data_IF_786127843969
#
_entry.id   IF_786127843969
#
_cell.length_a   1.000
_cell.length_b   1.000
_cell.length_c   1.000
_cell.angle_alpha   90.00
_cell.angle_beta   90.00
_cell.angle_gamma   90.00
#
_symmetry.space_group_name_H-M   'P 1'
#
loop_
_entity.id
_entity.type
_entity.pdbx_description
1 polymer ?
#
# COMPACT_ATOMS: atom_id res chain seq x y z
N UNK A 1 -42.50 2.22 22.12
CA UNK A 1 -41.84 3.35 23.09
C UNK A 1 -43.24 4.59 23.42
N UNK A 2 -43.61 4.48 24.17
CA UNK A 2 -44.40 5.95 24.52
C UNK A 2 -44.46 5.97 26.00
N UNK A 3 -44.35 7.40 26.43
CA UNK A 3 -44.94 7.41 27.67
C UNK A 3 -46.23 6.74 28.12
N UNK A 4 -46.26 6.77 29.86
CA UNK A 4 -47.12 6.47 30.34
C UNK A 4 -48.07 7.01 29.87
N UNK A 5 -49.49 6.69 28.70
CA UNK A 5 -50.28 7.91 28.19
C UNK A 5 -51.71 7.06 28.71
N UNK A 6 -52.17 7.49 30.22
CA UNK A 6 -53.70 7.08 30.55
C UNK A 6 -53.99 8.06 31.36
N UNK A 7 -54.71 8.33 31.91
CA UNK A 7 -55.33 9.23 32.90
C UNK A 7 -55.20 9.16 34.39
N UNK A 8 -54.32 8.54 34.63
CA UNK A 8 -53.73 8.34 35.77
C UNK A 8 -52.01 8.66 35.73
N UNK A 9 -52.12 8.69 34.65
CA UNK A 9 -50.23 9.58 34.93
C UNK A 9 -50.24 11.08 35.44
N UNK A 10 -49.41 11.37 35.91
CA UNK A 10 -48.78 12.40 36.85
C UNK A 10 -47.86 13.19 35.45
N UNK A 11 -47.94 14.56 35.59
CA UNK A 11 -47.37 15.33 34.41
C UNK A 11 -46.03 15.03 34.60
N UNK A 12 -45.24 15.19 36.24
CA UNK A 12 -44.04 15.46 36.14
C UNK A 12 -44.10 14.31 36.78
N UNK A 13 -42.32 13.54 36.22
CA UNK A 13 -41.73 12.73 37.14
C UNK A 13 -41.73 13.17 38.58
N UNK A 14 -42.26 11.86 39.67
CA UNK A 14 -41.72 11.98 41.09
C UNK A 14 -40.76 11.67 41.55
N UNK A 15 -39.93 12.73 42.36
CA UNK A 15 -38.67 12.30 42.39
C UNK A 15 -38.52 11.07 42.98
N UNK A 16 -37.28 9.76 42.78
CA UNK A 16 -36.82 8.80 43.31
C UNK A 16 -36.92 8.81 44.83
N UNK A 17 -37.35 7.42 45.18
CA UNK A 17 -37.47 7.59 46.97
C UNK A 17 -35.89 7.10 46.95
N UNK A 18 -35.40 7.34 48.53
CA UNK A 18 -34.25 6.95 49.13
C UNK A 18 -33.85 5.23 48.88
N UNK A 19 -32.44 5.38 48.60
CA UNK A 19 -31.49 4.10 47.89
C UNK A 19 -31.52 2.82 49.79
N UNK A 20 -32.64 1.93 49.01
CA UNK A 20 -33.12 0.76 50.66
C UNK A 20 -31.99 -0.05 50.54
N UNK A 21 -31.13 -0.12 49.30
CA UNK A 21 -30.03 -1.24 49.66
C UNK A 21 -28.63 -0.84 48.84
N UNK A 22 -27.84 -1.08 49.35
CA UNK A 22 -26.00 -1.23 48.79
C UNK A 22 -25.62 -1.94 47.83
N UNK A 23 -26.63 -3.01 47.37
CA UNK A 23 -26.11 -3.81 46.73
C UNK A 23 -26.87 -4.01 45.68
N UNK A 24 -26.82 -4.57 44.82
CA UNK A 24 -27.91 -4.62 43.63
C UNK A 24 -28.43 -6.56 44.45
N UNK A 25 -29.78 -6.04 43.95
CA UNK A 25 -31.14 -7.61 44.19
C UNK A 25 -31.71 -7.81 42.73
N UNK A 26 -32.30 -8.71 43.02
CA UNK A 26 -32.72 -9.81 41.79
C UNK A 26 -33.51 -9.92 41.91
N UNK A 27 -34.91 -9.91 41.21
CA UNK A 27 -36.10 -10.60 41.47
C UNK A 27 -35.93 -11.89 41.60
N UNK A 28 -36.96 -12.01 42.81
CA UNK A 28 -37.09 -13.39 43.48
C UNK A 28 -38.74 -13.85 43.26
N UNK A 29 -38.67 -15.48 43.14
CA UNK A 29 -39.82 -15.88 43.12
C UNK A 29 -40.15 -16.67 44.87
N UNK A 30 -40.71 -16.24 45.38
CA UNK A 30 -40.96 -16.68 46.51
C UNK A 30 -41.52 -18.12 46.72
N UNK A 31 -40.61 -18.93 47.76
CA UNK A 31 -40.67 -20.08 47.61
C UNK A 31 -40.34 -20.25 49.51
N UNK A 32 -39.74 -19.19 49.75
CA UNK A 32 -39.59 -19.36 51.68
C UNK A 32 -39.32 -17.97 51.70
N UNK A 33 -40.07 -17.43 53.47
CA UNK A 33 -39.96 -16.45 54.02
C UNK A 33 -39.76 -14.83 53.43
N UNK A 34 -38.76 -14.72 52.11
CA UNK A 34 -39.35 -13.25 51.24
C UNK A 34 -40.68 -13.43 50.46
N UNK A 35 -41.13 -12.19 50.70
CA UNK A 35 -42.33 -12.64 49.82
C UNK A 35 -42.15 -11.68 48.70
N UNK A 36 -42.91 -12.18 47.37
CA UNK A 36 -42.91 -11.70 45.80
C UNK A 36 -41.59 -10.69 46.44
N UNK A 37 -40.98 -10.48 44.73
CA UNK A 37 -40.67 -9.14 44.33
C UNK A 37 -41.41 -8.03 43.50
N UNK A 38 -41.76 -6.75 44.14
CA UNK A 38 -42.84 -5.69 43.46
C UNK A 38 -41.95 -5.06 43.03
N UNK A 39 -41.78 -4.39 41.88
CA UNK A 39 -41.64 -3.20 41.30
C UNK A 39 -42.43 -1.97 41.51
N UNK A 40 -41.73 -0.69 42.24
CA UNK A 40 -42.39 0.38 42.09
C UNK A 40 -42.62 0.91 41.40
N UNK A 41 -43.48 2.44 41.40
CA UNK A 41 -43.57 3.52 40.03
C UNK A 41 -42.44 3.75 40.50
N UNK A 42 -41.49 4.18 40.86
CA UNK A 42 -39.81 4.56 40.68
C UNK A 42 -38.89 3.50 39.90
N UNK A 43 -39.28 2.53 39.87
CA UNK A 43 -38.69 1.24 39.21
C UNK A 43 -39.27 1.52 37.35
N UNK A 44 -40.62 1.23 37.34
CA UNK A 44 -40.93 1.89 35.81
C UNK A 44 -40.59 2.99 35.34
N UNK A 45 -40.91 4.13 35.99
CA UNK A 45 -40.52 5.48 35.31
C UNK A 45 -38.74 5.58 35.38
N UNK A 46 -38.32 4.93 35.69
CA UNK A 46 -36.87 4.91 35.36
C UNK A 46 -36.55 4.20 34.37
N UNK A 47 -37.27 3.38 34.03
CA UNK A 47 -37.10 1.94 32.57
C UNK A 47 -38.04 2.75 31.71
N UNK A 48 -38.90 3.64 31.67
CA UNK A 48 -39.41 4.16 30.78
C UNK A 48 -38.44 5.32 30.45
N UNK A 49 -38.07 6.28 31.21
CA UNK A 49 -36.73 7.24 31.29
C UNK A 49 -35.87 6.60 30.82
N UNK A 50 -34.93 5.99 30.40
CA UNK A 50 -33.99 5.23 30.31
C UNK A 50 -34.04 4.97 28.74
N UNK A 51 -36.24 4.66 28.92
CA UNK A 51 -35.63 3.89 27.01
C UNK A 51 -36.12 5.10 26.38
N UNK A 52 -36.85 5.95 26.48
CA UNK A 52 -37.00 7.82 25.87
C UNK A 52 -36.12 8.59 25.71
N UNK A 53 -34.75 8.23 26.76
CA UNK A 53 -33.52 8.65 26.57
C UNK A 53 -33.23 8.04 25.70
N UNK A 54 -33.36 7.25 25.41
CA UNK A 54 -32.65 6.22 24.04
C UNK A 54 -33.31 6.47 22.38
N UNK A 55 -34.76 6.30 22.55
CA UNK A 55 -35.40 7.35 21.49
C UNK A 55 -34.77 8.46 20.90
N UNK A 56 -34.12 9.31 22.31
CA UNK A 56 -34.45 11.16 22.11
C UNK A 56 -32.70 11.18 21.87
N UNK A 57 -31.74 9.88 22.17
CA UNK A 57 -30.40 9.78 21.92
C UNK A 57 -30.39 9.60 20.17
N UNK A 58 -31.02 8.85 19.53
CA UNK A 58 -31.04 8.33 18.26
C UNK A 58 -31.52 9.12 17.71
N UNK A 59 -32.07 10.54 18.12
CA UNK A 59 -32.88 11.62 17.35
C UNK A 59 -34.52 10.90 16.95
N UNK A 60 -35.06 9.78 17.70
CA UNK A 60 -36.39 9.26 16.91
C UNK A 60 -37.11 9.84 18.22
N UNK A 61 -38.47 10.60 17.93
CA UNK A 61 -39.85 10.78 18.38
C UNK A 61 -40.53 9.18 18.57
N UNK A 62 -40.72 9.23 19.84
CA UNK A 62 -41.64 7.99 20.93
C UNK A 62 -42.77 8.59 19.87
N UNK A 63 -43.17 7.18 19.49
CA UNK A 63 -45.03 6.83 18.79
C UNK A 63 -45.48 5.66 19.25
N UNK A 64 -46.50 5.69 19.48
CA UNK A 64 -47.60 4.72 20.26
C UNK A 64 -48.01 4.05 19.48
N UNK A 65 -48.02 3.54 18.15
CA UNK A 65 -47.95 2.52 17.19
C UNK A 65 -47.23 2.16 16.68
N UNK A 66 -45.92 2.46 16.86
CA UNK A 66 -44.69 1.69 16.54
C UNK A 66 -44.27 1.02 17.64
N UNK A 67 -44.02 -0.43 16.96
CA UNK A 67 -43.15 -1.52 18.36
C UNK A 67 -41.96 -1.89 17.81
N UNK A 68 -41.10 -1.41 17.21
CA UNK A 68 -40.18 -1.63 16.20
C UNK A 68 -38.88 -0.35 16.74
N UNK A 69 -39.14 0.78 17.39
CA UNK A 69 -38.29 1.54 17.88
C UNK A 69 -37.06 1.68 18.41
N UNK A 70 -36.98 0.59 19.48
CA UNK A 70 -35.40 0.46 20.04
C UNK A 70 -34.73 -0.60 18.92
N UNK A 71 -35.33 -1.14 17.89
CA UNK A 71 -34.58 -1.82 17.07
C UNK A 71 -33.82 -0.52 15.69
N UNK A 72 -34.86 0.37 16.05
CA UNK A 72 -34.51 0.89 15.16
C UNK A 72 -33.72 2.38 15.57
N UNK A 73 -33.69 2.47 17.07
CA UNK A 73 -32.86 3.77 17.59
C UNK A 73 -31.03 2.89 17.76
N UNK A 74 -31.07 1.74 18.27
CA UNK A 74 -29.87 0.66 18.34
C UNK A 74 -28.77 1.07 17.24
N UNK A 75 -29.20 0.73 16.27
CA UNK A 75 -27.99 0.70 14.57
C UNK A 75 -27.53 1.89 14.83
N UNK A 76 -28.82 2.93 14.95
CA UNK A 76 -27.80 4.26 14.52
C UNK A 76 -27.14 5.03 15.71
N UNK A 77 -27.29 4.38 17.29
CA UNK A 77 -26.39 4.45 18.44
C UNK A 77 -25.19 3.78 17.89
N UNK A 78 -25.56 2.65 17.94
CA UNK A 78 -24.56 1.85 17.39
C UNK A 78 -23.34 2.90 16.13
N UNK A 79 -23.47 3.24 15.00
CA UNK A 79 -22.98 3.36 14.17
C UNK A 79 -22.52 5.20 14.23
N UNK A 80 -22.69 5.77 15.49
CA UNK A 80 -22.95 6.72 15.31
C UNK A 80 -21.14 7.64 15.87
N UNK A 81 -20.59 6.58 16.68
CA UNK A 81 -19.29 6.64 17.16
C UNK A 81 -18.46 6.30 15.63
N UNK A 82 -19.01 5.44 14.92
CA UNK A 82 -17.50 5.20 14.07
C UNK A 82 -17.79 6.12 12.64
N UNK A 83 -18.91 6.80 12.61
CA UNK A 83 -19.40 7.99 11.42
C UNK A 83 -18.53 9.42 12.25
N UNK A 84 -18.50 9.34 13.66
CA UNK A 84 -17.68 10.83 14.39
C UNK A 84 -16.27 10.58 14.07
N UNK A 85 -15.92 9.21 14.36
CA UNK A 85 -13.81 8.48 14.59
C UNK A 85 -13.52 8.85 12.28
N UNK A 86 -14.36 8.41 11.59
CA UNK A 86 -13.96 8.69 11.09
C UNK A 86 -14.31 9.99 9.53
N UNK A 87 -14.86 10.47 10.46
CA UNK A 87 -15.77 12.01 10.11
C UNK A 87 -14.36 12.70 10.49
N UNK A 88 -13.96 12.51 11.43
CA UNK A 88 -12.83 13.18 12.26
C UNK A 88 -11.49 13.93 11.72
N UNK A 89 -10.57 14.58 11.88
CA UNK A 89 -9.25 15.08 11.25
C UNK A 89 -8.08 13.64 11.23
N UNK A 90 -8.52 12.87 12.32
CA UNK A 90 -8.01 11.24 12.69
C UNK A 90 -8.61 10.29 11.94
N UNK A 91 -9.82 10.77 11.13
CA UNK A 91 -10.00 9.34 10.29
C UNK A 91 -9.39 8.58 9.40
N UNK A 92 -8.49 8.89 9.02
CA UNK A 92 -7.40 8.45 7.95
C UNK A 92 -6.76 7.04 8.80
N UNK A 93 -6.33 7.67 10.23
CA UNK A 93 -5.73 6.42 10.83
C UNK A 93 -6.56 5.34 11.40
N UNK A 94 -7.74 5.44 10.82
CA UNK A 94 -8.67 4.07 11.54
C UNK A 94 -8.59 3.48 10.17
N UNK A 95 -8.09 3.32 9.21
CA UNK A 95 -7.99 3.13 7.76
C UNK A 95 -7.23 2.22 7.99
N UNK A 96 -7.34 0.50 7.85
CA UNK A 96 -6.34 -0.28 7.17
C UNK A 96 -5.70 -0.28 6.43
N UNK A 97 -4.21 -0.72 6.15
CA UNK A 97 -3.18 -0.92 5.18
C UNK A 97 -2.57 -1.82 5.66
N UNK A 98 -2.20 -2.90 4.28
CA UNK A 98 -1.15 -3.66 4.26
C UNK A 98 0.38 -3.19 4.61
N UNK A 99 0.65 -3.99 5.96
CA UNK A 99 2.14 -3.81 6.17
C UNK A 99 3.33 -4.06 5.14
N UNK A 100 2.92 -4.99 4.53
CA UNK A 100 4.22 -5.37 3.38
C UNK A 100 3.47 -6.40 1.80
N UNK A 101 3.99 -6.55 1.48
CA UNK A 101 4.06 -7.71 0.33
C UNK A 101 3.65 -9.16 0.57
N UNK A 102 3.72 -9.71 1.75
CA UNK A 102 3.18 -10.85 2.50
C UNK A 102 1.79 -10.97 2.69
N UNK A 103 1.44 -9.76 3.39
CA UNK A 103 0.16 -9.36 3.64
C UNK A 103 -0.63 -9.10 2.69
N UNK A 104 0.01 -8.46 1.87
CA UNK A 104 -0.98 -7.88 0.72
C UNK A 104 -1.31 -9.35 -0.29
N UNK A 105 -0.31 -10.50 -0.35
CA UNK A 105 -0.67 -11.78 -1.03
C UNK A 105 -1.51 -12.74 -0.16
N UNK A 106 -1.82 -12.18 1.45
CA UNK A 106 -2.71 -13.19 2.30
C UNK A 106 -4.38 -12.45 2.18
N UNK A 107 -4.46 -10.81 1.50
CA UNK A 107 -5.49 -10.30 1.53
C UNK A 107 -6.39 -10.74 0.10
N UNK A 108 -7.94 -11.26 0.71
CA UNK A 108 -8.79 -11.75 0.27
C UNK A 108 -10.01 -10.63 -0.35
N UNK A 109 -9.73 -10.86 -1.57
CA UNK A 109 -10.89 -9.84 -2.26
C UNK A 109 -12.22 -10.13 -2.80
N UNK A 110 -13.29 -9.29 -2.41
CA UNK A 110 -14.51 -9.75 -2.74
C UNK A 110 -15.00 -9.28 -4.61
N UNK A 111 -15.05 -8.31 -4.27
CA UNK A 111 -15.83 -7.82 -5.51
C UNK A 111 -14.14 -7.06 -6.87
N UNK A 112 -14.61 -7.15 -8.28
CA UNK A 112 -13.42 -6.52 -9.26
C UNK A 112 -13.36 -5.24 -8.73
N UNK A 113 -12.30 -4.47 -8.80
CA UNK A 113 -12.03 -3.19 -8.48
C UNK A 113 -12.05 -2.51 -7.19
N UNK A 114 -12.46 -3.83 -6.16
CA UNK A 114 -11.55 -3.54 -4.97
C UNK A 114 -10.22 -3.30 -4.86
N UNK A 115 -10.26 -2.19 -3.71
CA UNK A 115 -8.25 -1.29 -3.46
C UNK A 115 -8.26 -1.92 -2.56
N UNK A 116 -6.75 -2.09 -2.32
CA UNK A 116 -6.08 -1.94 -0.90
C UNK A 116 -4.52 -1.35 -0.96
N UNK A 117 -4.60 -0.58 0.05
CA UNK A 117 -3.65 0.07 -0.02
C UNK A 117 -2.14 -0.59 0.58
N UNK A 118 -0.89 -0.39 0.59
CA UNK A 118 -0.23 -0.95 0.81
C UNK A 118 0.94 0.23 1.28
N UNK A 119 1.85 -0.32 2.47
CA UNK A 119 2.50 0.83 3.38
C UNK A 119 3.73 0.51 2.97
N UNK A 120 4.85 -0.03 2.62
CA UNK A 120 5.64 -0.88 2.10
C UNK A 120 6.14 -1.63 1.21
N UNK A 121 7.04 -2.14 0.69
CA UNK A 121 7.50 -3.36 0.06
C UNK A 121 7.47 -4.60 1.00
N UNK A 122 8.53 -4.44 1.29
CA UNK A 122 9.07 -5.29 3.54
C UNK A 122 9.75 -4.71 4.28
N UNK A 123 8.95 -4.62 5.31
CA UNK A 123 8.88 -4.08 6.91
C UNK A 123 10.44 -4.71 7.28
N UNK A 124 10.62 -5.89 6.83
CA UNK A 124 11.66 -6.74 7.87
C UNK A 124 12.66 -6.36 6.83
N UNK A 125 13.08 -6.04 5.89
CA UNK A 125 13.50 -5.16 4.93
C UNK A 125 14.34 -3.82 4.53
N UNK A 126 13.65 -3.12 5.97
CA UNK A 126 13.46 -1.30 6.09
C UNK A 126 13.27 -0.78 4.32
N UNK A 127 12.22 -1.58 3.76
CA UNK A 127 11.91 -0.99 2.05
C UNK A 127 11.34 0.55 2.70
N UNK A 128 11.76 1.34 2.07
CA UNK A 128 11.16 2.34 2.06
C UNK A 128 9.66 2.80 2.13
N UNK A 129 8.64 3.59 2.99
CA UNK A 129 7.10 3.71 2.81
C UNK A 129 6.74 4.07 1.25
N UNK A 130 5.45 3.56 0.76
CA UNK A 130 4.89 4.12 -0.54
C UNK A 130 3.61 4.38 -0.75
N UNK A 131 3.22 5.28 -1.35
CA UNK A 131 1.89 4.90 -1.52
C UNK A 131 0.94 5.00 -2.74
N UNK A 132 0.73 3.57 -2.73
CA UNK A 132 0.10 2.86 -3.84
C UNK A 132 -1.09 1.85 -3.15
N UNK A 133 -2.10 1.73 -4.33
CA UNK A 133 -2.78 0.95 -4.11
C UNK A 133 -3.06 0.10 -4.91
N UNK A 134 -3.39 -1.25 -4.48
CA UNK A 134 -3.38 -2.62 -5.59
C UNK A 134 -5.20 -2.85 -6.12
N UNK A 135 -4.98 -2.94 -6.73
CA UNK A 135 -6.84 -3.25 -7.19
C UNK A 135 -6.84 -4.22 -7.82
N UNK A 136 -7.86 -5.21 -7.34
CA UNK A 136 -8.61 -6.26 -7.67
C UNK A 136 -8.88 -6.53 -9.19
N UNK A 137 -8.58 -6.84 -10.04
CA UNK A 137 -8.90 -7.36 -11.50
C UNK A 137 -9.44 -8.94 -11.56
N UNK A 138 -10.29 -8.82 -11.12
CA UNK A 138 -11.10 -10.39 -11.02
C UNK A 138 -11.24 -11.10 -12.62
N UNK A 139 -10.65 -10.12 -14.01
CA UNK A 139 -10.95 -10.62 -15.36
C UNK A 139 -9.61 -11.51 -15.68
N UNK A 140 -8.96 -10.90 -15.01
CA UNK A 140 -7.25 -11.62 -15.11
C UNK A 140 -7.55 -12.84 -14.13
N UNK A 141 -6.55 -14.29 -14.68
CA UNK A 141 -7.01 -15.27 -14.29
C UNK A 141 -5.73 -15.81 -14.55
N UNK A 142 -4.43 -15.27 -15.46
CA UNK A 142 -3.11 -15.50 -16.29
C UNK A 142 -2.22 -14.95 -15.97
N UNK A 143 -2.05 -13.31 -15.17
CA UNK A 143 -0.47 -12.52 -14.87
C UNK A 143 -0.11 -13.62 -13.96
N UNK A 144 1.18 -13.73 -14.03
CA UNK A 144 2.34 -14.29 -12.94
C UNK A 144 2.36 -13.01 -12.10
N UNK A 145 2.85 -13.55 -10.82
CA UNK A 145 3.11 -12.70 -9.63
C UNK A 145 4.66 -12.11 -10.04
N UNK A 146 4.69 -10.65 -10.11
CA UNK A 146 6.37 -10.28 -10.61
C UNK A 146 6.62 -9.30 -9.43
N UNK A 147 5.73 -9.34 -7.92
CA UNK A 147 6.89 -8.98 -6.99
C UNK A 147 6.60 -7.51 -6.80
N UNK A 148 5.90 -6.71 -7.83
CA UNK A 148 5.63 -5.46 -7.41
C UNK A 148 4.22 -4.69 -8.16
N UNK A 149 3.61 -5.27 -9.65
CA UNK A 149 2.82 -4.46 -9.83
C UNK A 149 1.74 -5.42 -9.79
N UNK A 150 1.96 -6.78 -10.35
CA UNK A 150 1.00 -7.99 -10.14
C UNK A 150 1.56 -8.70 -9.01
N UNK A 151 0.35 -8.73 -8.20
CA UNK A 151 0.91 -9.69 -6.69
C UNK A 151 -0.60 -10.78 -7.19
N UNK A 152 -0.30 -11.75 -7.12
CA UNK A 152 -0.83 -13.29 -6.86
C UNK A 152 -1.17 -13.48 -5.56
N UNK A 153 -2.27 -13.55 -5.06
CA UNK A 153 -2.70 -13.43 -3.43
C UNK A 153 -2.57 -15.39 -3.49
N UNK A 154 -2.85 -15.43 -1.99
CA UNK A 154 -2.70 -16.90 -1.82
C UNK A 154 -4.28 -18.22 -2.62
N UNK A 155 -5.26 -17.29 -2.85
CA UNK A 155 -6.23 -17.67 -3.50
C UNK A 155 -6.47 -17.65 -5.30
N UNK A 156 -5.25 -16.67 -5.46
CA UNK A 156 -4.97 -16.78 -7.23
C UNK A 156 -5.65 -15.52 -7.65
N UNK A 157 -6.08 -14.62 -7.36
CA UNK A 157 -6.73 -13.40 -7.29
C UNK A 157 -5.42 -12.43 -8.00
N UNK A 158 -5.49 -11.57 -9.05
CA UNK A 158 -4.58 -10.94 -9.54
C UNK A 158 -4.86 -9.18 -8.64
N UNK A 159 -3.82 -8.87 -7.80
CA UNK A 159 -3.78 -7.73 -7.39
C UNK A 159 -2.98 -6.80 -8.00
N UNK A 160 -3.74 -5.73 -8.64
CA UNK A 160 -2.65 -4.64 -9.88
C UNK A 160 -2.41 -3.45 -9.54
N UNK A 161 -0.65 -2.61 -9.25
CA UNK A 161 -0.70 -1.85 -8.30
C UNK A 161 -0.91 -0.87 -9.29
N UNK A 162 -1.73 0.47 -8.97
CA UNK A 162 -2.26 1.54 -9.61
C UNK A 162 -1.22 2.98 -10.00
N UNK A 163 -0.72 2.76 -10.97
CA UNK A 163 0.40 3.65 -10.98
C UNK A 163 -0.01 4.90 -12.11
N UNK A 164 0.29 5.90 -11.40
CA UNK A 164 0.14 7.18 -12.03
C UNK A 164 1.33 8.00 -12.81
N UNK A 165 1.45 7.46 -13.91
CA UNK A 165 3.16 7.69 -14.38
C UNK A 165 4.43 6.54 -14.25
N UNK A 166 5.72 7.04 -14.11
CA UNK A 166 7.01 6.40 -13.62
C UNK A 166 6.73 5.31 -12.59
N UNK A 167 7.16 4.41 -12.54
CA UNK A 167 7.41 3.10 -12.01
C UNK A 167 8.66 3.72 -11.17
N UNK A 168 8.19 3.74 -9.38
CA UNK A 168 8.91 4.72 -8.25
C UNK A 168 9.45 2.89 -7.53
N UNK A 169 10.61 2.45 -7.51
CA UNK A 169 11.11 1.74 -7.14
C UNK A 169 10.87 1.25 -5.26
N UNK A 170 10.28 2.20 -4.81
CA UNK A 170 9.73 1.94 -3.83
C UNK A 170 8.74 0.84 -3.31
N UNK A 171 7.97 1.09 -4.63
CA UNK A 171 6.87 -0.01 -4.90
C UNK A 171 7.57 -1.31 -4.71
N UNK A 172 8.90 -1.78 -5.53
CA UNK A 172 9.63 -3.02 -5.69
C UNK A 172 10.96 -2.99 -4.63
N UNK A 173 10.77 -2.28 -3.19
CA UNK A 173 11.59 -2.82 -1.91
C UNK A 173 12.43 -1.48 -2.07
N UNK A 174 12.96 -0.78 -2.50
CA UNK A 174 14.03 0.49 -2.22
C UNK A 174 14.07 0.73 -1.05
N UNK A 175 15.10 0.65 -0.55
CA UNK A 175 15.24 0.82 0.84
C UNK A 175 15.75 2.57 1.08
N UNK A 176 15.23 2.69 2.64
CA UNK A 176 15.52 4.31 2.56
C UNK A 176 16.81 4.34 3.00
N UNK A 177 17.63 4.34 3.29
CA UNK A 177 19.21 3.86 3.18
C UNK A 177 19.79 4.23 1.91
N UNK A 178 19.39 3.46 0.73
CA UNK A 178 19.36 3.41 -0.98
C UNK A 178 20.58 2.62 -1.13
N UNK A 179 20.76 1.53 0.07
CA UNK A 179 21.70 0.34 -0.16
C UNK A 179 21.52 -0.66 -1.22
N UNK A 180 20.29 -0.72 -2.01
CA UNK A 180 19.91 -1.87 -2.06
C UNK A 180 19.44 -1.32 -3.79
N UNK A 181 19.82 0.22 -4.63
CA UNK A 181 19.38 0.47 -5.49
C UNK A 181 19.36 -0.51 -6.68
N UNK A 182 20.36 -1.20 -6.86
CA UNK A 182 20.51 -2.39 -8.09
C UNK A 182 20.25 -3.44 -8.18
N UNK A 183 19.41 -3.89 -6.75
CA UNK A 183 18.74 -5.34 -6.88
C UNK A 183 17.28 -4.66 -6.88
N UNK A 184 16.76 -3.35 -6.43
CA UNK A 184 15.29 -2.95 -6.02
C UNK A 184 15.06 -2.42 -8.35
N UNK A 185 16.02 -1.54 -8.71
CA UNK A 185 15.82 -1.69 -10.05
C UNK A 185 15.49 -3.11 -11.35
N UNK A 186 16.91 -3.88 -11.10
CA UNK A 186 16.73 -4.94 -11.31
C UNK A 186 15.27 -5.45 -11.30
N UNK A 187 14.75 -5.82 -10.49
CA UNK A 187 13.28 -6.57 -10.08
C UNK A 187 12.12 -5.90 -11.20
N UNK A 188 12.14 -4.61 -11.11
CA UNK A 188 11.35 -3.65 -11.95
C UNK A 188 11.73 -4.00 -13.14
N UNK A 189 13.17 -3.85 -13.74
CA UNK A 189 13.03 -4.16 -14.83
C UNK A 189 13.20 -5.81 -15.76
N UNK A 190 13.11 -6.28 -14.72
CA UNK A 190 13.20 -7.17 -15.21
C UNK A 190 11.26 -8.01 -15.66
N UNK A 191 10.71 -7.49 -14.93
CA UNK A 191 9.31 -8.01 -15.07
C UNK A 191 8.64 -7.04 -16.25
N UNK A 192 9.27 -5.40 -16.41
CA UNK A 192 8.59 -4.47 -17.42
C UNK A 192 9.46 -5.12 -18.58
N UNK A 193 10.53 -5.51 -18.69
CA UNK A 193 11.58 -6.19 -20.13
C UNK A 193 10.39 -7.21 -20.44
N UNK A 194 10.23 -8.35 -19.54
CA UNK A 194 9.61 -9.25 -20.21
C UNK A 194 7.54 -9.03 -20.85
N UNK A 195 7.10 -7.92 -19.77
CA UNK A 195 6.20 -7.86 -20.21
C UNK A 195 6.05 -6.72 -21.98
N UNK A 196 7.36 -6.09 -22.02
CA UNK A 196 7.60 -5.95 -23.25
C UNK A 196 7.89 -6.62 -24.59
N UNK A 197 8.91 -7.74 -24.17
CA UNK A 197 9.18 -8.88 -25.38
C UNK A 197 7.62 -9.18 -25.31
N UNK A 198 6.60 -9.70 -24.42
CA UNK A 198 5.49 -10.41 -24.57
C UNK A 198 4.32 -9.56 -25.59
N UNK A 199 4.27 -8.11 -25.38
CA UNK A 199 3.62 -7.62 -26.22
C UNK A 199 4.83 -6.60 -27.45
N UNK A 200 5.79 -7.23 -27.52
CA UNK A 200 6.62 -7.31 -28.82
C UNK A 200 6.69 -5.70 -29.05
N UNK A 201 6.52 -4.42 -28.01
CA UNK A 201 6.46 -3.15 -28.37
C UNK A 201 7.43 -2.91 -27.58
N UNK A 202 8.36 -1.69 -27.77
CA UNK A 202 9.25 -1.45 -26.54
C UNK A 202 8.87 0.11 -26.53
N UNK A 203 7.80 1.11 -26.99
CA UNK A 203 7.01 1.61 -26.28
C UNK A 203 6.18 1.81 -24.99
N UNK A 204 6.45 0.23 -24.90
CA UNK A 204 5.75 0.08 -23.16
C UNK A 204 6.32 0.12 -22.10
N UNK A 205 7.52 0.30 -22.67
CA UNK A 205 8.80 0.25 -21.23
C UNK A 205 7.83 1.55 -20.61
N UNK A 206 7.97 1.21 -19.20
CA UNK A 206 7.84 2.66 -18.05
C UNK A 206 8.88 2.99 -18.02
N UNK A 207 8.94 4.42 -17.48
CA UNK A 207 10.16 4.90 -16.93
C UNK A 207 10.44 4.11 -15.91
N UNK A 208 11.21 4.03 -15.33
CA UNK A 208 11.96 3.80 -14.30
C UNK A 208 12.26 4.74 -12.68
N UNK A 209 11.47 4.99 -12.30
CA UNK A 209 12.29 6.14 -11.10
C UNK A 209 12.48 5.94 -9.78
N UNK A 210 13.99 6.45 -9.68
CA UNK A 210 14.56 6.27 -8.55
C UNK A 210 14.11 7.71 -7.93
N UNK A 211 13.31 7.66 -6.68
CA UNK A 211 12.85 8.82 -6.31
C UNK A 211 13.77 9.41 -5.49
N UNK A 212 13.98 10.51 -4.45
CA UNK A 212 15.00 10.87 -3.32
C UNK A 212 14.77 10.24 -2.65
N UNK A 213 15.90 9.71 -1.89
CA UNK A 213 15.92 9.05 -1.02
C UNK A 213 15.69 9.64 0.17
N UNK A 214 14.27 9.13 1.24
CA UNK A 214 13.84 9.92 2.09
C UNK A 214 14.40 9.56 3.65
N UNK A 215 15.82 9.10 3.79
CA UNK A 215 16.87 8.73 5.32
C UNK A 215 16.18 9.85 6.03
N UNK A 216 15.18 10.23 6.63
CA UNK A 216 15.16 10.84 8.09
C UNK A 216 15.93 10.75 8.99
N UNK A 217 16.49 9.32 8.81
CA UNK A 217 17.81 8.73 9.86
C UNK A 217 18.80 8.24 9.38
N UNK A 218 19.75 8.84 9.06
CA UNK A 218 21.16 9.15 9.17
C UNK A 218 22.21 10.34 9.42
N UNK A 219 21.89 10.80 10.53
CA UNK A 219 22.63 12.66 10.92
C UNK A 219 24.12 12.07 10.97
N UNK A 220 24.39 10.60 10.36
CA UNK A 220 26.04 10.37 10.88
C UNK A 220 26.56 9.80 9.95
N UNK A 221 26.11 10.61 8.40
CA UNK A 221 26.88 9.34 7.03
C UNK A 221 28.28 10.58 6.91
N UNK A 222 28.96 10.13 7.62
CA UNK A 222 30.62 10.98 7.26
C UNK A 222 31.04 10.28 5.93
N UNK A 223 30.21 9.25 5.61
CA UNK A 223 30.27 8.92 3.93
C UNK A 223 30.29 9.42 3.19
N UNK A 224 31.13 9.61 1.95
CA UNK A 224 30.96 10.33 0.52
C UNK A 224 29.50 9.56 -0.28
N UNK A 225 29.08 8.25 0.30
CA UNK A 225 28.01 8.04 -0.25
C UNK A 225 26.83 8.08 0.21
N UNK A 226 25.26 8.03 -0.47
CA UNK A 226 24.42 7.75 0.48
C UNK A 226 23.42 6.81 -0.40
N UNK A 227 24.37 6.40 -0.84
CA UNK A 227 23.49 5.07 -2.11
C UNK A 227 24.38 3.87 -2.25
N UNK A 228 23.98 2.80 -2.77
CA UNK A 228 24.84 1.62 -3.22
C UNK A 228 24.01 1.08 -4.31
N UNK A 229 24.77 1.21 -5.60
CA UNK A 229 24.79 0.05 -6.74
C UNK A 229 24.59 -1.05 -6.05
N UNK A 230 24.08 -2.27 -5.18
CA UNK A 230 24.37 -3.29 -4.84
C UNK A 230 24.86 -4.39 -6.16
N UNK A 231 23.85 -4.18 -7.02
CA UNK A 231 23.84 -4.94 -8.48
C UNK A 231 24.24 -4.68 -9.68
N UNK A 232 24.82 -5.00 -10.23
CA UNK A 232 25.02 -4.27 -11.49
C UNK A 232 23.62 -4.15 -12.56
N UNK A 233 23.54 -3.21 -13.05
CA UNK A 233 22.11 -2.88 -14.15
C UNK A 233 22.72 -2.82 -15.60
N UNK A 234 21.85 -4.11 -15.95
CA UNK A 234 22.05 -4.24 -17.78
C UNK A 234 20.92 -4.05 -18.58
N UNK A 235 20.87 -2.76 -19.18
CA UNK A 235 19.95 -2.76 -19.80
C UNK A 235 19.74 -2.38 -21.07
N UNK A 236 18.49 -2.89 -21.97
CA UNK A 236 18.87 -2.25 -23.63
C UNK A 236 18.75 -1.01 -23.84
N UNK A 237 18.54 -0.28 -24.82
CA UNK A 237 19.06 1.31 -25.42
C UNK A 237 18.07 2.07 -24.90
N UNK A 238 16.38 1.88 -24.77
CA UNK A 238 15.15 2.04 -24.57
C UNK A 238 14.30 1.94 -23.22
N UNK A 239 15.10 1.62 -22.22
CA UNK A 239 14.55 1.97 -20.86
C UNK A 239 15.24 3.02 -20.28
N UNK A 240 14.00 3.85 -20.12
CA UNK A 240 13.72 5.26 -19.73
C UNK A 240 14.51 5.02 -18.20
N UNK A 241 15.28 5.61 -17.90
CA UNK A 241 15.43 5.86 -15.93
C UNK A 241 15.30 7.43 -15.40
N UNK A 242 14.58 7.75 -14.12
CA UNK A 242 14.23 9.04 -13.80
C UNK A 242 14.90 9.50 -12.43
N UNK A 243 16.06 10.05 -12.11
CA UNK A 243 16.11 9.91 -10.99
C UNK A 243 15.77 11.21 -10.07
N UNK A 244 15.38 11.66 -9.06
CA UNK A 244 14.63 12.51 -8.07
C UNK A 244 15.88 12.57 -7.29
N UNK A 245 16.52 13.97 -6.65
CA UNK A 245 17.59 14.43 -5.55
C UNK A 245 18.92 13.57 -5.72
N UNK A 246 19.31 13.61 -4.90
CA UNK A 246 20.90 13.65 -4.79
C UNK A 246 21.35 12.03 -4.61
N UNK A 247 21.61 11.49 -5.96
CA UNK A 247 22.20 9.84 -5.53
C UNK A 247 24.04 10.08 -5.98
N UNK A 248 24.41 9.66 -4.63
CA UNK A 248 25.85 9.45 -4.63
C UNK A 248 26.50 8.05 -4.09
N UNK A 249 26.46 7.06 -5.37
CA UNK A 249 26.40 5.62 -5.24
C UNK A 249 27.43 5.05 -5.26
N UNK A 250 27.83 4.12 -4.31
CA UNK A 250 29.22 3.49 -4.45
C UNK A 250 28.45 2.40 -5.13
N UNK A 251 29.63 1.59 -5.66
CA UNK A 251 29.37 0.62 -6.73
C UNK A 251 30.71 0.04 -6.34
N UNK A 252 31.08 -1.85 -5.86
CA UNK A 252 32.44 -2.47 -5.20
C UNK A 252 32.46 -3.49 -5.92
N UNK A 253 31.79 -3.71 -6.82
CA UNK A 253 32.35 -5.22 -7.59
C UNK A 253 33.41 -4.56 -8.85
N UNK A 254 34.53 -4.99 -8.95
CA UNK A 254 35.80 -5.00 -9.37
C UNK A 254 36.14 -5.74 -11.12
N UNK A 255 34.49 -6.63 -11.21
CA UNK A 255 35.00 -7.31 -12.03
C UNK A 255 33.44 -7.15 -13.09
N UNK A 256 32.00 -6.13 -12.61
CA UNK A 256 31.11 -6.16 -13.48
C UNK A 256 31.40 -4.93 -13.82
N UNK A 257 30.33 -4.73 -14.74
CA UNK A 257 29.65 -2.82 -15.37
C UNK A 257 28.44 -2.21 -14.09
N UNK A 258 29.09 -1.49 -13.74
CA UNK A 258 28.24 -1.14 -12.81
C UNK A 258 26.72 -0.50 -13.40
N UNK A 259 26.92 -0.46 -14.50
CA UNK A 259 25.85 -0.12 -15.72
C UNK A 259 25.79 0.04 -17.13
N UNK A 260 25.90 -1.14 -17.60
CA UNK A 260 26.02 -1.89 -19.27
C UNK A 260 24.27 -1.27 -20.19
N UNK A 261 24.85 -0.65 -20.64
CA UNK A 261 23.62 -0.49 -21.84
C UNK A 261 24.36 -0.95 -22.91
N UNK A 262 23.35 -2.23 -22.94
CA UNK A 262 23.21 -3.05 -24.50
C UNK A 262 22.08 -3.84 -24.76
N UNK A 263 22.09 -3.79 -25.58
CA UNK A 263 20.80 -4.25 -26.72
C UNK A 263 21.40 -6.14 -26.66
N UNK A 264 22.10 -6.42 -26.56
CA UNK A 264 22.49 -8.02 -26.20
C UNK A 264 22.18 -8.18 -25.01
N UNK A 265 20.80 -8.97 -24.82
CA UNK A 265 19.99 -9.14 -24.25
C UNK A 265 18.67 -10.04 -25.05
N UNK A 266 19.08 -11.53 -24.65
CA UNK A 266 17.93 -12.07 -24.43
C UNK A 266 16.33 -11.69 -24.95
N UNK A 267 15.54 -12.12 -26.16
CA UNK A 267 14.37 -11.68 -26.89
C UNK A 267 15.06 -10.09 -26.96
N UNK A 268 15.39 -9.50 -27.04
CA UNK A 268 15.80 -7.95 -27.48
C UNK A 268 16.22 -8.11 -29.13
N UNK A 269 15.21 -8.22 -30.07
CA UNK A 269 15.66 -8.07 -31.17
C UNK A 269 15.23 -6.71 -31.94
N UNK A 270 16.27 -6.54 -33.17
CA UNK A 270 16.10 -4.99 -33.78
C UNK A 270 14.33 -4.60 -34.18
N UNK A 271 13.32 -5.43 -34.47
CA UNK A 271 12.23 -5.39 -34.72
C UNK A 271 11.75 -4.98 -33.38
N UNK A 272 11.88 -4.85 -32.23
CA UNK A 272 10.94 -4.62 -31.02
C UNK A 272 10.28 -2.93 -31.38
N UNK A 273 11.22 -2.09 -32.17
CA UNK A 273 10.84 -0.67 -31.97
C UNK A 273 10.69 -0.26 -33.59
N UNK A 274 11.44 -1.33 -34.68
CA UNK A 274 12.14 -0.70 -35.58
C UNK A 274 13.31 0.47 -35.67
N UNK A 275 13.72 0.89 -34.48
CA UNK A 275 15.03 1.84 -34.15
C UNK A 275 14.74 2.91 -34.40
N UNK A 276 13.82 3.51 -35.16
CA UNK A 276 13.82 4.77 -36.47
C UNK A 276 13.05 6.00 -35.65
N UNK A 277 12.52 5.29 -34.71
CA UNK A 277 11.21 6.74 -33.72
C UNK A 277 11.68 6.46 -32.43
N UNK A 278 12.66 6.50 -31.60
CA UNK A 278 13.13 6.81 -30.47
C UNK A 278 13.65 8.38 -30.19
N UNK A 279 13.23 9.10 -31.00
CA UNK A 279 13.90 10.73 -30.80
C UNK A 279 13.17 11.18 -29.29
N UNK A 280 12.56 10.84 -28.70
CA UNK A 280 11.77 11.42 -27.36
C UNK A 280 12.12 10.54 -26.05
N UNK A 281 13.10 9.54 -26.17
CA UNK A 281 13.54 8.39 -25.11
C UNK A 281 14.29 9.01 -24.79
N UNK A 282 14.18 10.25 -23.26
CA UNK A 282 15.23 10.10 -21.78
C UNK A 282 15.80 9.00 -21.54
N UNK A 283 16.99 8.41 -21.84
CA UNK A 283 17.28 7.39 -21.59
C UNK A 283 17.43 7.29 -19.56
N UNK A 284 18.34 8.55 -19.37
CA UNK A 284 18.51 8.83 -18.31
C UNK A 284 18.43 10.32 -18.14
N UNK A 285 17.09 10.71 -17.26
CA UNK A 285 16.87 11.50 -16.65
C UNK A 285 17.37 12.48 -15.27
N UNK A 286 18.09 13.01 -14.84
CA UNK A 286 17.59 13.74 -13.81
C UNK A 286 17.07 14.77 -13.40
N UNK A 287 15.58 14.86 -12.63
CA UNK A 287 15.04 15.92 -12.65
C UNK A 287 15.32 16.98 -11.61
N UNK A 288 16.13 16.66 -10.27
CA UNK A 288 16.53 17.25 -9.53
C UNK A 288 18.17 16.79 -8.97
N UNK A 289 18.21 17.70 -8.17
CA UNK A 289 19.95 17.13 -7.59
C UNK A 289 20.70 16.77 -8.92
N UNK A 290 21.74 15.34 -8.16
CA UNK A 290 23.00 14.72 -9.07
C UNK A 290 22.73 13.57 -8.77
N UNK A 291 23.19 12.54 -9.95
CA UNK A 291 23.36 11.31 -10.11
C UNK A 291 24.99 11.11 -10.32
N UNK A 292 25.89 10.52 -9.33
CA UNK A 292 27.14 10.29 -9.20
C UNK A 292 27.22 8.87 -8.55
N UNK A 293 27.92 8.44 -9.66
CA UNK A 293 28.55 7.05 -9.51
C UNK A 293 30.26 6.92 -8.67
N UNK A 294 30.43 6.15 -8.11
CA UNK A 294 32.13 6.04 -7.53
C UNK A 294 31.91 4.45 -7.65
N UNK A 295 33.39 3.87 -8.07
CA UNK A 295 33.73 2.66 -8.52
C UNK A 295 35.00 2.68 -7.55
N UNK A 296 35.87 1.60 -7.44
CA UNK A 296 36.66 1.09 -6.74
C UNK A 296 38.19 1.92 -7.17
N UNK A 297 37.96 2.53 -8.36
CA UNK A 297 38.89 3.51 -9.09
C UNK A 297 39.66 2.53 -10.18
N UNK A 298 40.73 3.36 -10.87
CA UNK A 298 41.46 2.65 -11.88
C UNK A 298 42.25 1.46 -11.83
N UNK A 299 42.64 1.41 -10.60
CA UNK A 299 43.33 0.88 -10.22
C UNK A 299 43.49 -0.69 -9.89
N UNK A 300 41.41 -0.80 -9.48
CA UNK A 300 41.67 -2.16 -8.99
C UNK A 300 40.66 -2.53 -9.75
N UNK A 301 39.66 -1.45 -10.76
CA UNK A 301 38.52 -2.32 -11.44
C UNK A 301 38.90 -2.90 -12.38
N UNK A 302 38.35 -3.83 -13.10
CA UNK A 302 38.56 -4.71 -13.96
C UNK A 302 37.36 -4.24 -15.06
N UNK A 303 36.47 -3.55 -15.30
CA UNK A 303 35.14 -3.53 -15.61
C UNK A 303 34.88 -1.81 -15.33
N UNK A 304 34.15 -1.21 -16.57
CA UNK A 304 34.02 0.13 -16.91
C UNK A 304 32.85 0.38 -15.65
N UNK A 305 32.94 1.81 -14.70
CA UNK A 305 31.65 2.39 -14.15
C UNK A 305 30.28 2.26 -15.37
N UNK A 306 30.39 2.65 -16.59
CA UNK A 306 29.35 2.52 -17.33
C UNK A 306 29.92 2.24 -18.65
N UNK A 307 29.29 0.99 -18.91
CA UNK A 307 29.32 0.80 -20.35
C UNK A 307 28.18 0.85 -21.64
N UNK A 308 28.31 1.20 -22.98
CA UNK A 308 27.57 1.49 -23.81
C UNK A 308 27.84 0.28 -24.86
N UNK A 309 27.00 -0.54 -25.24
CA UNK A 309 26.88 -0.89 -26.34
C UNK A 309 27.34 -2.14 -26.45
N UNK A 310 27.54 -3.36 -27.86
CA UNK A 310 28.22 -4.59 -27.51
C UNK A 310 29.72 -4.51 -27.33
N UNK A 311 30.05 -6.24 -26.73
CA UNK A 311 31.67 -6.73 -26.94
C UNK A 311 31.62 -6.96 -28.75
N UNK A 312 32.53 -6.27 -29.39
CA UNK A 312 32.77 -6.45 -30.50
C UNK A 312 33.77 -8.18 -30.33
N UNK A 313 33.09 -8.87 -30.50
CA UNK A 313 33.81 -10.07 -31.02
C UNK A 313 34.39 -9.52 -31.95
N UNK A 314 35.84 -9.65 -32.09
CA UNK A 314 36.89 -9.47 -32.94
C UNK A 314 36.42 -10.19 -34.51
N UNK A 315 36.04 -9.38 -35.60
CA UNK A 315 35.88 -9.73 -37.11
C UNK A 315 36.99 -10.84 -37.13
N UNK A 316 37.34 -11.61 -37.39
CA UNK A 316 38.25 -12.60 -38.20
C UNK A 316 38.53 -12.14 -39.53
N UNK A 317 39.88 -11.15 -39.94
CA UNK A 317 39.76 -10.41 -40.98
C UNK A 317 39.47 -12.22 -41.72
N UNK A 318 38.68 -12.29 -42.78
CA UNK A 318 38.64 -12.73 -43.81
C UNK A 318 39.68 -12.44 -44.96
N UNK A 319 40.85 -13.15 -45.35
CA UNK A 319 41.59 -12.62 -45.72
C UNK A 319 40.84 -12.51 -47.31
N UNK A 320 41.00 -11.07 -48.02
CA UNK A 320 40.11 -10.66 -49.40
C UNK A 320 40.99 -11.50 -50.76
N UNK A 321 40.34 -12.52 -50.61
CA UNK A 321 40.89 -13.37 -52.48
C UNK A 321 40.96 -12.14 -52.92
N UNK A 322 42.47 -11.89 -53.15
CA UNK A 322 42.65 -11.35 -54.68
C UNK A 322 42.46 -12.57 -56.16
N UNK A 323 41.73 -11.64 -56.99
CA UNK A 323 41.70 -12.27 -57.94
C UNK A 323 42.67 -12.88 -58.62
#
# INVERSE_FOLDING_TARGET
MYHLDNTSGVPEMPEPKDEQSISPRWFGESQEQGGISWPGADWFNTVQAELLNLLAAAGLQPDKKSFDQLSKAIPVLGEKQIRQDLGSRYGYTLLNECSDIEELRAVQMEYHGQKVKLRCWDESQHASFVDVFYVYDANDSSSVDDGYRTIVNADGQRLKALFNGAVDLRVAGLRASGDNVGSSFNRVYRAELERVLASTYALKMPTIKLPALTTFGDPDSTTEFNAKLNASIKIPSFVPVECDGNYVCEFLDINAHAIWITNQIPGVVPDLTQWRNMQTVTMFANKSGRFRLSGPGKNLSQAAGVKLGKVRISRSFLPKLTR
#
